data_IF_676558618041
#
_entry.id   IF_676558618041
#
_cell.length_a   1.000
_cell.length_b   1.000
_cell.length_c   1.000
_cell.angle_alpha   90.00
_cell.angle_beta   90.00
_cell.angle_gamma   90.00
#
_symmetry.space_group_name_H-M   'P 1'
#
loop_
_entity.id
_entity.type
_entity.pdbx_description
1 polymer ?
#
# COMPACT_ATOMS: atom_id res chain seq x y z
N UNK A 1 -2.60 -3.73 -11.88
CA UNK A 1 -3.20 -2.93 -11.33
C UNK A 1 -4.37 -3.23 -10.47
N UNK A 2 -4.33 -3.11 -9.36
CA UNK A 2 -5.34 -3.24 -7.92
C UNK A 2 -5.14 -2.17 -7.05
N UNK A 3 -6.21 -2.05 -6.13
CA UNK A 3 -6.22 -1.09 -5.31
C UNK A 3 -6.06 -2.02 -3.64
N UNK A 4 -5.25 -0.62 -2.79
CA UNK A 4 -5.27 -1.12 -1.02
C UNK A 4 -5.17 0.24 -0.30
N UNK A 5 -5.52 -0.24 1.44
CA UNK A 5 -6.04 0.61 1.98
C UNK A 5 -5.32 1.15 2.47
N UNK A 6 -4.78 2.14 2.90
CA UNK A 6 -3.67 3.11 3.84
C UNK A 6 -3.94 3.00 5.25
N UNK A 7 -2.61 2.45 6.08
CA UNK A 7 -3.32 1.89 7.16
C UNK A 7 -3.55 3.11 8.04
N UNK A 8 -2.81 4.15 7.74
CA UNK A 8 -3.34 4.90 8.74
C UNK A 8 -4.11 6.28 8.07
N UNK A 9 -4.60 6.32 7.00
CA UNK A 9 -5.36 7.26 6.37
C UNK A 9 -6.66 6.60 6.28
N UNK A 10 -6.56 5.39 5.78
CA UNK A 10 -7.89 4.84 5.48
C UNK A 10 -8.24 4.69 4.24
N UNK A 11 -7.59 5.81 3.66
CA UNK A 11 -7.91 6.21 1.77
C UNK A 11 -7.54 4.73 0.81
N UNK A 12 -8.49 4.33 0.02
CA UNK A 12 -8.24 3.66 -0.77
C UNK A 12 -7.43 4.45 -1.97
N UNK A 13 -6.04 3.71 -2.52
CA UNK A 13 -5.06 4.03 -3.22
C UNK A 13 -4.73 3.11 -4.26
N UNK A 14 -5.02 3.49 -5.87
CA UNK A 14 -4.72 2.91 -6.76
C UNK A 14 -2.99 1.80 -6.94
N UNK A 15 -2.41 1.37 -7.05
CA UNK A 15 -1.45 1.04 -7.22
C UNK A 15 -0.69 0.12 -8.33
N UNK A 16 0.09 0.58 -9.11
CA UNK A 16 0.41 0.63 -10.55
C UNK A 16 0.95 -0.56 -10.63
N UNK A 17 2.33 -0.93 -9.60
CA UNK A 17 2.92 -2.04 -9.88
C UNK A 17 3.59 -2.24 -8.98
N UNK A 18 4.08 -3.57 -8.61
CA UNK A 18 4.99 -4.08 -7.59
C UNK A 18 6.20 -4.25 -7.19
N UNK A 19 7.11 -4.65 -6.85
CA UNK A 19 8.68 -4.81 -6.68
C UNK A 19 8.79 -5.79 -5.28
N UNK A 20 9.35 -6.36 -5.68
CA UNK A 20 10.45 -7.49 -4.44
C UNK A 20 11.41 -6.86 -4.13
N UNK A 21 12.29 -6.68 -3.46
CA UNK A 21 13.52 -6.62 -2.47
C UNK A 21 14.13 -7.98 -2.17
N UNK A 22 14.72 -8.31 -3.36
CA UNK A 22 15.28 -9.94 -3.01
C UNK A 22 16.37 -10.22 -1.90
N UNK A 23 17.00 -8.84 -1.49
CA UNK A 23 18.32 -8.90 -0.63
C UNK A 23 17.10 -8.92 1.31
N UNK A 24 16.40 -8.34 1.05
CA UNK A 24 15.65 -7.89 2.49
C UNK A 24 14.15 -8.46 2.13
N UNK A 25 13.54 -9.20 1.25
CA UNK A 25 12.68 -9.67 1.27
C UNK A 25 11.19 -8.91 1.34
N UNK A 26 11.38 -7.62 1.19
CA UNK A 26 10.22 -6.63 0.92
C UNK A 26 9.64 -6.35 0.22
N UNK A 27 8.51 -6.51 0.28
CA UNK A 27 7.66 -5.60 -1.34
C UNK A 27 6.99 -4.11 -0.77
N UNK A 28 7.47 -4.03 -2.46
CA UNK A 28 7.35 -2.34 -2.39
C UNK A 28 6.06 -1.78 -3.37
N UNK A 29 4.91 -1.19 -3.35
CA UNK A 29 3.96 -0.59 -4.09
C UNK A 29 4.62 0.33 -4.48
N UNK A 30 4.14 0.62 -6.28
CA UNK A 30 4.13 2.15 -7.11
C UNK A 30 2.82 2.52 -7.21
N UNK A 31 2.81 3.68 -6.35
CA UNK A 31 1.20 4.69 -5.52
C UNK A 31 1.38 5.70 -6.68
N UNK A 32 0.40 6.28 -6.55
CA UNK A 32 0.06 7.83 -7.14
C UNK A 32 0.39 8.85 -6.00
N UNK A 33 1.00 9.89 -5.55
CA UNK A 33 1.06 10.39 -4.30
C UNK A 33 1.71 11.54 -4.51
N UNK A 34 1.08 12.79 -4.34
CA UNK A 34 1.70 13.62 -4.64
C UNK A 34 2.13 14.33 -5.83
N UNK A 35 1.43 13.89 -6.92
CA UNK A 35 1.33 14.26 -8.13
C UNK A 35 2.43 13.62 -8.73
N UNK A 36 2.90 12.57 -8.19
CA UNK A 36 3.71 11.93 -8.69
C UNK A 36 3.62 10.12 -8.51
N UNK A 37 4.41 9.05 -9.01
CA UNK A 37 4.56 7.55 -8.71
C UNK A 37 5.85 7.42 -8.18
N UNK A 38 5.39 6.87 -6.58
CA UNK A 38 6.26 6.90 -5.72
C UNK A 38 6.50 4.99 -5.30
N UNK A 39 7.48 4.36 -5.14
CA UNK A 39 7.79 3.55 -4.37
C UNK A 39 7.17 2.97 -2.65
N UNK A 40 6.59 2.96 -2.28
CA UNK A 40 5.94 2.50 -0.95
C UNK A 40 6.16 1.27 -0.12
N UNK A 41 6.52 0.91 1.08
CA UNK A 41 6.04 -0.37 1.68
C UNK A 41 5.01 -0.58 1.59
N UNK A 42 5.08 -2.00 0.66
CA UNK A 42 3.89 -2.95 1.12
C UNK A 42 2.95 -2.85 2.57
N UNK A 43 4.27 -3.22 3.37
CA UNK A 43 3.34 -3.19 5.14
C UNK A 43 2.78 -2.20 5.21
N UNK A 44 2.37 -0.91 5.12
CA UNK A 44 1.71 0.19 4.86
C UNK A 44 0.73 0.05 4.41
N UNK A 45 -0.01 -0.99 4.03
CA UNK A 45 -1.48 -1.01 3.10
C UNK A 45 -1.74 -2.57 3.69
N UNK A 46 -2.94 -2.43 3.29
CA UNK A 46 -4.43 -4.16 3.31
C UNK A 46 -5.07 -4.10 2.10
N UNK A 47 -5.86 -4.79 1.83
CA UNK A 47 -6.86 -4.93 1.18
C UNK A 47 -7.97 -3.91 1.48
N UNK A 48 -8.19 -3.52 -0.07
CA UNK A 48 -9.38 -2.54 0.03
C UNK A 48 -10.71 -2.33 1.09
N UNK A 49 -10.60 -3.69 0.74
CA UNK A 49 -12.10 -4.30 1.77
C UNK A 49 -11.87 -4.33 3.44
N UNK A 50 -10.70 -4.21 3.94
CA UNK A 50 -10.09 -5.00 4.98
C UNK A 50 -10.96 -4.00 6.06
N UNK A 51 -10.93 -4.79 6.96
CA UNK A 51 -12.34 -3.96 8.24
C UNK A 51 -10.50 -3.86 9.73
N UNK A 52 -10.62 -2.40 10.27
CA UNK A 52 -10.10 -2.94 11.11
C UNK A 52 -10.46 -2.69 12.46
N UNK A 53 -10.29 -3.63 13.38
CA UNK A 53 -10.95 -3.86 14.26
C UNK A 53 -10.41 -2.51 15.43
N UNK A 54 -11.60 -2.02 16.16
CA UNK A 54 -11.56 -1.19 16.93
C UNK A 54 -11.54 -1.54 18.66
N UNK A 55 -10.48 -1.86 19.40
CA UNK A 55 -10.58 -1.47 20.58
C UNK A 55 -10.63 -0.51 21.52
N UNK A 56 -11.58 -1.02 22.05
CA UNK A 56 -12.19 0.21 23.03
C UNK A 56 -11.76 -0.16 24.07
#
# INVERSE_FOLDING_TARGET
>A
MFKVKNIKTKEIIQVLDTMVDDIFGATFFLIWEDGGWRWRPAKNYVPPNYEFEEKS
#
